data_IF_566147880688
#
_entry.id   IF_566147880688
#
_cell.length_a   1.000
_cell.length_b   1.000
_cell.length_c   1.000
_cell.angle_alpha   90.00
_cell.angle_beta   90.00
_cell.angle_gamma   90.00
#
_symmetry.space_group_name_H-M   'P 1'
#
loop_
_entity.id
_entity.type
_entity.pdbx_description
1 polymer ?
#
# COMPACT_ATOMS: atom_id res chain seq x y z
N UNK A 1 8.33 -20.89 -1.41
CA UNK A 1 8.89 -20.46 -0.91
C UNK A 1 9.84 -18.97 -1.43
N UNK A 2 10.96 -18.58 -1.65
CA UNK A 2 11.47 -17.62 -2.56
C UNK A 2 10.55 -16.71 -3.52
N UNK A 3 9.51 -17.37 -4.23
CA UNK A 3 8.73 -16.13 -4.89
C UNK A 3 7.54 -15.58 -4.24
N UNK A 4 6.97 -16.25 -3.34
CA UNK A 4 6.26 -15.73 -2.39
C UNK A 4 6.45 -14.99 -1.43
N UNK A 5 7.88 -14.96 -0.82
CA UNK A 5 8.36 -14.17 -0.26
C UNK A 5 8.90 -12.48 -1.22
N UNK A 6 9.01 -12.74 -2.06
CA UNK A 6 9.58 -11.68 -3.22
C UNK A 6 7.75 -10.44 -3.58
N UNK A 7 6.74 -11.60 -3.84
CA UNK A 7 5.49 -11.04 -3.84
C UNK A 7 4.50 -10.27 -2.33
N UNK A 8 5.37 -11.20 -1.37
CA UNK A 8 4.91 -10.07 0.12
C UNK A 8 5.40 -9.56 0.24
N UNK A 9 6.61 -9.55 0.01
CA UNK A 9 7.59 -7.93 -0.10
C UNK A 9 7.34 -6.67 -0.80
N UNK A 10 7.05 -7.25 -1.65
CA UNK A 10 6.05 -5.83 -2.96
C UNK A 10 4.76 -5.47 -2.43
N UNK A 11 4.21 -6.63 -2.03
CA UNK A 11 2.65 -5.97 -1.10
C UNK A 11 2.67 -5.26 0.26
N UNK A 12 3.92 -5.73 0.69
CA UNK A 12 4.49 -4.74 1.99
C UNK A 12 5.02 -3.16 1.67
N UNK A 13 5.83 -3.23 0.77
CA UNK A 13 5.98 -1.86 0.09
C UNK A 13 5.32 -1.35 0.04
N UNK A 14 3.91 -1.57 -0.91
CA UNK A 14 3.41 -0.73 -1.32
C UNK A 14 1.93 -0.26 -0.61
N UNK A 15 1.87 -0.99 0.41
CA UNK A 15 1.20 -0.73 1.81
C UNK A 15 1.81 0.49 2.94
N UNK A 16 3.48 0.14 3.25
CA UNK A 16 3.83 1.19 3.68
C UNK A 16 3.97 2.53 3.42
N UNK A 17 4.13 2.96 1.87
CA UNK A 17 4.21 3.30 1.29
C UNK A 17 2.25 4.37 1.07
N UNK A 18 1.64 3.36 1.03
CA UNK A 18 0.27 4.58 1.21
C UNK A 18 0.00 4.74 2.97
N UNK A 19 0.23 3.74 4.14
CA UNK A 19 0.09 3.87 5.40
C UNK A 19 0.95 5.52 5.73
N UNK A 20 1.97 5.76 5.17
CA UNK A 20 2.54 6.63 5.03
C UNK A 20 1.92 7.66 5.16
N UNK A 21 1.28 7.90 3.44
CA UNK A 21 0.61 9.09 3.08
C UNK A 21 -0.54 8.86 4.02
N UNK A 22 -1.34 8.36 4.10
CA UNK A 22 -2.52 8.18 4.90
C UNK A 22 -2.23 9.06 6.40
N UNK A 23 -1.32 8.90 6.82
CA UNK A 23 -1.06 8.98 8.21
C UNK A 23 -0.98 10.25 8.30
N UNK A 24 -0.05 11.03 7.43
CA UNK A 24 -0.12 12.37 7.12
C UNK A 24 -1.35 13.31 6.80
N UNK A 25 -2.16 12.67 5.72
CA UNK A 25 -3.72 12.96 5.64
C UNK A 25 -4.23 12.98 6.92
N UNK A 26 -4.30 11.88 8.29
CA UNK A 26 -5.66 11.50 8.98
C UNK A 26 -4.91 12.70 10.24
N UNK A 27 -3.78 13.06 10.22
CA UNK A 27 -2.32 14.36 11.45
C UNK A 27 -3.39 15.64 11.01
N UNK A 28 -3.78 15.75 9.41
CA UNK A 28 -3.87 17.57 8.23
C UNK A 28 -4.97 17.73 8.86
N UNK A 29 -6.20 16.43 8.79
CA UNK A 29 -7.76 16.49 8.77
C UNK A 29 -8.19 16.86 10.11
N UNK A 30 -7.25 16.02 11.42
CA UNK A 30 -7.79 15.32 12.58
C UNK A 30 -6.93 16.01 13.64
N UNK A 31 -7.51 17.20 13.74
CA UNK A 31 -6.79 17.99 15.47
C UNK A 31 -6.86 17.18 15.79
N UNK A 32 -7.63 16.28 16.19
CA UNK A 32 -8.19 15.86 17.83
C UNK A 32 -7.26 14.01 17.88
N UNK A 33 -6.30 14.81 18.26
CA UNK A 33 -4.86 12.96 18.56
C UNK A 33 -5.56 11.77 19.18
N UNK A 34 -6.43 11.88 19.98
CA UNK A 34 -7.08 10.63 20.33
C UNK A 34 -7.60 10.10 18.97
N UNK A 35 -8.86 10.54 18.08
CA UNK A 35 -9.51 10.57 17.37
C UNK A 35 -8.96 9.68 16.07
N UNK A 36 -7.49 10.69 15.52
CA UNK A 36 -6.32 10.25 14.74
C UNK A 36 -5.84 9.24 15.02
N UNK A 37 -5.08 8.75 16.32
CA UNK A 37 -4.70 7.13 16.33
C UNK A 37 -5.51 6.56 16.72
N UNK A 38 -6.61 6.44 16.83
CA UNK A 38 -7.94 5.04 16.96
C UNK A 38 -7.65 4.97 15.03
N UNK A 39 -8.22 5.70 14.55
CA UNK A 39 -8.39 5.73 12.71
C UNK A 39 -6.90 4.81 11.97
N UNK A 40 -5.85 5.67 12.66
CA UNK A 40 -4.56 4.90 12.03
C UNK A 40 -4.30 3.52 12.55
N UNK A 41 -5.00 3.16 13.83
CA UNK A 41 -4.95 1.85 14.14
C UNK A 41 -5.68 1.17 13.67
N UNK A 42 -7.28 1.25 13.21
CA UNK A 42 -8.45 0.92 12.03
C UNK A 42 -7.66 0.44 10.87
N UNK A 43 -7.10 1.05 10.36
CA UNK A 43 -5.95 1.31 9.16
C UNK A 43 -5.11 0.05 9.14
N UNK A 44 -4.68 0.28 10.08
CA UNK A 44 -3.25 -0.68 10.78
C UNK A 44 -3.72 -2.18 10.31
N UNK A 45 -4.95 -2.47 11.11
CA UNK A 45 -5.74 -3.75 11.30
C UNK A 45 -6.14 -4.24 9.63
N UNK A 46 -6.72 -3.23 9.45
CA UNK A 46 -7.12 -3.47 8.17
C UNK A 46 -6.37 -3.76 6.93
N UNK A 47 -4.94 -3.18 6.88
CA UNK A 47 -3.87 -3.17 6.51
C UNK A 47 -3.58 -4.91 6.27
N UNK A 48 -3.21 -5.23 7.70
CA UNK A 48 -2.32 -6.59 8.46
C UNK A 48 -3.57 -7.72 7.91
N UNK A 49 -4.96 -7.69 7.47
CA UNK A 49 -6.15 -8.59 7.84
C UNK A 49 -5.61 -8.66 6.21
N UNK A 50 -5.62 -7.47 5.04
CA UNK A 50 -5.46 -7.82 3.94
C UNK A 50 -4.15 -7.92 3.55
N UNK A 51 -3.34 -8.29 4.20
CA UNK A 51 -2.11 -8.41 4.01
C UNK A 51 -1.99 -10.18 3.71
N UNK A 52 -3.19 -11.13 3.97
CA UNK A 52 -2.90 -12.22 3.61
C UNK A 52 -2.65 -13.17 3.38
N UNK A 53 -2.56 -14.39 2.56
CA UNK A 53 -2.08 -15.01 1.88
C UNK A 53 -2.67 -15.18 0.71
N UNK A 54 -4.66 -14.56 0.60
CA UNK A 54 -5.08 -14.64 0.06
C UNK A 54 -4.78 -13.50 -1.43
N UNK A 55 -4.32 -12.44 -0.72
CA UNK A 55 -3.57 -11.18 -1.91
C UNK A 55 -2.33 -11.61 -2.17
N UNK A 56 -1.35 -12.15 -1.46
CA UNK A 56 -0.40 -12.49 -1.91
C UNK A 56 -0.13 -13.78 -2.81
N UNK A 57 -1.26 -14.73 -3.03
CA UNK A 57 -1.87 -15.62 -4.01
C UNK A 57 -2.54 -14.85 -4.98
N UNK A 58 -3.11 -14.17 -5.14
CA UNK A 58 -4.13 -13.36 -5.90
C UNK A 58 -2.81 -12.39 -6.99
N UNK A 59 -2.10 -11.36 -6.35
CA UNK A 59 -0.76 -11.32 -7.05
C UNK A 59 -0.24 -11.93 -7.84
N UNK A 60 0.02 -12.99 -7.01
CA UNK A 60 1.18 -14.29 -7.58
C UNK A 60 0.50 -14.87 -8.93
N UNK A 61 -0.90 -14.80 -8.75
CA UNK A 61 -1.45 -15.58 -9.71
C UNK A 61 -1.70 -14.78 -11.29
N UNK A 62 -1.95 -13.41 -10.52
CA UNK A 62 -1.83 -11.71 -12.07
C UNK A 62 -0.71 -12.47 -12.16
N UNK A 63 0.37 -12.28 -12.13
CA UNK A 63 1.44 -12.21 -12.31
C UNK A 63 2.06 -13.11 -13.32
N UNK A 64 2.01 -14.55 -13.14
CA UNK A 64 1.83 -16.08 -13.80
C UNK A 64 0.85 -16.48 -14.76
N UNK A 65 -0.27 -16.01 -14.83
CA UNK A 65 -1.27 -15.48 -15.81
C UNK A 65 -0.75 -14.42 -17.15
N UNK A 66 -0.74 -13.19 -16.73
CA UNK A 66 -0.24 -12.26 -17.56
C UNK A 66 1.54 -12.44 -18.06
N UNK A 67 1.94 -13.42 -17.34
CA UNK A 67 3.89 -13.23 -17.40
C UNK A 67 4.17 -11.89 -17.07
N UNK A 68 3.58 -11.53 -15.92
CA UNK A 68 4.48 -10.43 -15.95
C UNK A 68 5.59 -10.58 -14.68
N UNK A 69 6.83 -9.90 -15.25
CA UNK A 69 7.53 -9.20 -14.30
C UNK A 69 7.83 -9.02 -13.01
N UNK A 70 8.13 -9.27 -11.88
CA UNK A 70 7.54 -8.46 -10.52
C UNK A 70 8.16 -7.39 -10.48
N UNK A 71 9.53 -7.02 -11.33
CA UNK A 71 10.01 -4.98 -11.73
C UNK A 71 8.79 -4.53 -11.87
N UNK A 72 8.19 -5.07 -12.93
CA UNK A 72 7.11 -3.98 -13.48
C UNK A 72 6.17 -3.64 -12.75
N UNK A 73 5.62 -4.70 -11.85
CA UNK A 73 4.34 -4.39 -10.96
C UNK A 73 5.00 -3.14 -10.02
N UNK A 74 6.38 -3.22 -9.42
CA UNK A 74 7.37 -2.06 -8.66
C UNK A 74 7.00 -0.62 -9.39
N UNK A 75 7.35 -0.60 -11.16
CA UNK A 75 7.35 0.64 -11.83
C UNK A 75 6.43 0.65 -12.42
N UNK A 76 5.15 0.04 -12.43
CA UNK A 76 3.59 0.48 -12.69
C UNK A 76 3.12 1.23 -11.25
N UNK A 77 3.34 0.57 -9.80
CA UNK A 77 2.89 1.29 -8.43
C UNK A 77 3.98 2.62 -8.44
N UNK A 78 4.98 2.56 -8.69
CA UNK A 78 5.78 3.90 -8.32
C UNK A 78 5.05 4.88 -9.26
N UNK A 79 5.03 4.71 -10.60
CA UNK A 79 4.40 5.50 -11.33
C UNK A 79 2.68 5.95 -10.79
N UNK A 80 2.02 5.02 -10.57
CA UNK A 80 0.61 5.42 -10.17
C UNK A 80 1.16 6.25 -8.45
N UNK A 81 1.85 5.58 -7.98
CA UNK A 81 1.71 6.58 -6.34
C UNK A 81 2.51 8.03 -6.89
N UNK A 82 3.03 8.38 -7.76
CA UNK A 82 3.75 9.65 -7.92
C UNK A 82 2.17 10.56 -9.11
N UNK A 83 1.44 9.50 -9.69
CA UNK A 83 0.32 10.62 -10.32
C UNK A 83 -0.97 10.55 -9.72
N UNK A 84 -1.05 9.14 -8.47
CA UNK A 84 -2.11 9.40 -7.73
C UNK A 84 -1.87 10.64 -6.59
N UNK A 85 -0.69 10.17 -6.15
CA UNK A 85 -0.12 11.12 -4.65
C UNK A 85 0.43 12.66 -5.49
N UNK A 86 1.28 12.88 -6.57
CA UNK A 86 2.03 13.85 -6.74
C UNK A 86 0.47 15.36 -7.89
N UNK A 87 -0.58 14.70 -8.40
CA UNK A 87 -1.78 15.69 -9.25
C UNK A 87 -2.41 15.33 -8.40
N UNK A 88 -3.12 14.13 -8.11
CA UNK A 88 -4.58 14.36 -7.74
C UNK A 88 -5.00 14.42 -6.22
N UNK A 89 -3.99 14.19 -5.34
CA UNK A 89 -4.02 14.12 -4.03
C UNK A 89 -2.89 14.69 -3.36
N UNK A 90 -2.20 15.93 -3.88
CA UNK A 90 -1.15 16.56 -3.04
C UNK A 90 -1.09 16.49 -2.20
N UNK A 91 0.44 16.56 -1.00
CA UNK A 91 0.23 16.60 0.14
C UNK A 91 -0.03 18.10 0.55
N UNK A 92 -1.33 18.23 2.06
CA UNK A 92 -1.51 19.82 2.25
C UNK A 92 0.24 20.19 2.51
N UNK A 93 0.24 21.27 2.25
CA UNK A 93 0.96 22.34 2.34
C UNK A 93 1.29 22.64 4.08
#
# INVERSE_FOLDING_TARGET
>A
MANEKKYSMFIFFVFISLFIKLNYWVDFLLVNFYLATVIELLVIFLIITLFDSFLTNAVKNFCEKFKIKLFYLYLVYIVLYLLVFGLIIPLPA
#
